data_IF_295361064746
#
_entry.id   IF_295361064746
#
_cell.length_a   1.000
_cell.length_b   1.000
_cell.length_c   1.000
_cell.angle_alpha   90.00
_cell.angle_beta   90.00
_cell.angle_gamma   90.00
#
_symmetry.space_group_name_H-M   'P 1'
#
loop_
_entity.id
_entity.type
_entity.pdbx_description
1 polymer ?
#
# COMPACT_ATOMS: atom_id res chain seq x y z
N UNK A 1 5.60 -11.49 5.05
CA UNK A 1 5.47 -11.78 3.31
C UNK A 1 6.32 -11.85 2.37
N UNK A 2 6.58 -12.58 1.16
CA UNK A 2 7.00 -12.00 0.28
C UNK A 2 8.65 -12.35 0.44
N UNK A 3 9.32 -12.95 1.80
CA UNK A 3 10.57 -13.40 2.01
C UNK A 3 11.23 -14.00 0.96
N UNK A 4 10.76 -14.96 0.79
CA UNK A 4 11.28 -16.29 -0.08
C UNK A 4 11.52 -15.67 -1.15
N UNK A 5 10.75 -15.51 -2.34
CA UNK A 5 10.94 -15.13 -3.31
C UNK A 5 11.61 -13.88 -4.04
N UNK A 6 11.57 -12.60 -2.75
CA UNK A 6 12.74 -12.01 -2.23
C UNK A 6 13.90 -11.91 -2.47
N UNK A 7 14.53 -12.99 -1.36
CA UNK A 7 15.34 -13.76 -1.02
C UNK A 7 15.85 -14.46 -2.42
N UNK A 8 15.33 -15.67 -3.13
CA UNK A 8 15.21 -16.40 -4.23
C UNK A 8 15.93 -14.88 -5.37
N UNK A 9 15.47 -14.13 -5.60
CA UNK A 9 15.43 -12.86 -6.68
C UNK A 9 16.92 -12.75 -6.56
N UNK A 10 17.18 -12.08 -5.39
CA UNK A 10 18.36 -11.42 -4.98
C UNK A 10 19.60 -12.44 -5.08
N UNK A 11 19.42 -13.78 -4.90
CA UNK A 11 20.48 -14.37 -4.89
C UNK A 11 20.85 -15.17 -6.16
N UNK A 12 20.04 -15.09 -7.32
CA UNK A 12 19.72 -15.06 -8.78
C UNK A 12 20.96 -14.65 -9.62
N UNK A 13 21.14 -15.73 -10.67
CA UNK A 13 21.78 -14.73 -11.74
C UNK A 13 21.76 -13.55 -12.44
N UNK A 14 23.01 -12.49 -12.61
CA UNK A 14 22.44 -10.98 -12.45
C UNK A 14 22.26 -11.11 -14.52
N UNK A 15 21.74 -11.77 -15.15
CA UNK A 15 21.06 -12.31 -16.74
C UNK A 15 20.37 -11.40 -16.87
N UNK A 16 19.32 -10.80 -16.48
CA UNK A 16 18.10 -10.40 -16.25
C UNK A 16 16.90 -11.42 -16.99
N UNK A 17 17.23 -12.77 -16.86
CA UNK A 17 15.79 -13.09 -16.64
C UNK A 17 15.33 -14.07 -15.31
N UNK A 18 16.00 -13.59 -14.29
CA UNK A 18 14.92 -13.77 -13.04
C UNK A 18 15.02 -11.89 -12.32
N UNK A 19 13.76 -12.05 -12.80
CA UNK A 19 12.88 -10.61 -11.79
C UNK A 19 11.96 -10.65 -10.46
N UNK A 20 11.71 -9.31 -9.77
CA UNK A 20 11.07 -9.39 -8.81
C UNK A 20 10.31 -8.63 -9.17
N UNK A 21 8.65 -8.89 -9.18
CA UNK A 21 7.72 -8.26 -9.11
C UNK A 21 7.19 -7.78 -8.11
N UNK A 22 7.16 -7.19 -6.97
CA UNK A 22 7.13 -6.96 -5.55
C UNK A 22 5.73 -5.13 -5.09
N UNK A 23 5.13 -5.67 -3.90
CA UNK A 23 4.67 -4.79 -3.18
C UNK A 23 5.71 -4.28 -2.33
N UNK A 24 5.74 -2.91 -1.52
CA UNK A 24 6.40 -2.41 -0.65
C UNK A 24 6.96 -3.32 0.53
N UNK A 25 6.19 -3.98 1.16
CA UNK A 25 6.12 -5.09 2.12
C UNK A 25 7.35 -5.79 1.93
N UNK A 26 8.30 -6.74 1.10
CA UNK A 26 8.97 -7.08 1.18
C UNK A 26 10.62 -6.32 1.05
N UNK A 27 10.48 -5.43 0.45
CA UNK A 27 11.51 -4.35 -0.04
C UNK A 27 11.92 -2.99 1.22
N UNK A 28 10.69 -2.83 2.21
CA UNK A 28 10.27 -1.80 2.94
C UNK A 28 10.47 -2.09 4.39
N UNK A 29 9.05 -2.69 4.47
CA UNK A 29 8.53 -3.11 5.94
C UNK A 29 8.92 -4.06 6.85
N UNK A 30 9.90 -4.56 5.79
CA UNK A 30 10.19 -6.29 6.56
C UNK A 30 11.85 -5.94 7.04
N UNK A 31 12.05 -4.82 6.56
CA UNK A 31 13.12 -4.48 7.02
C UNK A 31 13.33 -3.77 8.87
N UNK A 32 11.95 -3.60 8.91
CA UNK A 32 11.98 -3.33 10.35
C UNK A 32 11.05 -4.64 11.21
N UNK A 33 10.15 -5.20 10.40
CA UNK A 33 9.50 -5.99 11.05
C UNK A 33 10.59 -7.25 11.89
N UNK A 34 11.31 -7.74 10.67
CA UNK A 34 12.18 -8.65 11.12
C UNK A 34 13.73 -8.62 11.48
N UNK A 35 14.51 -9.06 12.48
CA UNK A 35 15.76 -8.70 12.80
C UNK A 35 16.50 -9.48 12.39
N UNK A 36 16.18 -10.33 11.40
CA UNK A 36 17.35 -11.06 10.56
C UNK A 36 16.34 -11.15 8.80
N UNK A 37 16.49 -10.70 8.32
CA UNK A 37 16.15 -11.45 6.73
C UNK A 37 17.23 -11.20 6.10
N UNK A 38 16.98 -12.65 4.71
CA UNK A 38 18.44 -12.99 3.96
C UNK A 38 18.72 -12.29 3.12
N UNK A 39 18.03 -11.21 3.28
CA UNK A 39 18.22 -10.33 1.64
C UNK A 39 18.46 -8.51 2.30
N UNK A 40 19.52 -8.34 1.50
CA UNK A 40 19.08 -7.06 1.84
C UNK A 40 18.48 -5.95 0.93
N UNK A 41 17.42 -5.82 0.52
CA UNK A 41 16.96 -4.93 -0.52
C UNK A 41 17.58 -3.97 -0.92
N UNK A 42 18.60 -2.88 -0.35
CA UNK A 42 19.71 -1.47 -0.68
C UNK A 42 20.57 -2.24 -1.32
N UNK A 43 21.12 -3.48 -1.03
CA UNK A 43 22.50 -3.92 -1.49
C UNK A 43 21.84 -4.99 -2.54
N UNK A 44 20.80 -5.94 -2.11
CA UNK A 44 20.89 -7.38 -2.82
C UNK A 44 20.06 -7.21 -4.40
N UNK A 45 19.40 -5.81 -4.29
CA UNK A 45 18.68 -5.74 -5.36
C UNK A 45 18.49 -4.08 -6.49
N UNK A 46 17.97 -3.92 -7.29
CA UNK A 46 18.26 -2.57 -7.95
C UNK A 46 16.83 -2.62 -8.77
N UNK A 47 16.34 -1.04 -8.71
CA UNK A 47 15.36 -1.14 -9.44
C UNK A 47 15.48 -1.08 -10.84
N UNK A 48 14.07 -1.68 -11.29
CA UNK A 48 13.81 -1.91 -13.18
C UNK A 48 12.93 -0.47 -13.40
N UNK A 49 11.74 -0.92 -12.93
CA UNK A 49 11.06 -0.12 -13.03
C UNK A 49 9.76 -0.20 -11.97
N UNK A 50 8.85 0.77 -11.70
CA UNK A 50 7.41 0.70 -11.26
C UNK A 50 6.75 0.56 -11.89
N UNK A 51 5.57 -0.70 -12.13
CA UNK A 51 4.99 -0.58 -13.23
C UNK A 51 3.38 0.00 -12.87
N UNK A 52 2.81 0.18 -11.97
CA UNK A 52 1.72 0.45 -11.61
C UNK A 52 1.45 0.95 -9.93
N UNK A 53 0.83 2.08 -10.05
CA UNK A 53 0.04 2.57 -8.46
C UNK A 53 -1.25 2.25 -7.90
N UNK A 54 -1.24 1.40 -6.49
CA UNK A 54 -2.44 0.88 -6.26
C UNK A 54 -2.91 2.02 -5.62
N UNK A 55 -4.39 2.62 -5.55
CA UNK A 55 -4.74 3.20 -4.43
C UNK A 55 -5.58 2.96 -3.57
N UNK A 56 -5.36 3.06 -2.51
CA UNK A 56 -6.24 2.63 -1.18
C UNK A 56 -7.07 4.37 -0.71
N UNK A 57 -8.61 3.75 -0.06
CA UNK A 57 -10.04 4.17 0.09
C UNK A 57 -10.11 3.72 1.84
N UNK A 58 -9.81 4.69 2.77
CA UNK A 58 -10.84 4.80 3.94
C UNK A 58 -12.02 3.97 3.98
N UNK A 59 -12.70 3.00 4.62
CA UNK A 59 -13.95 2.33 4.40
C UNK A 59 -14.34 1.91 5.61
N UNK A 60 -15.47 2.33 5.66
CA UNK A 60 -16.39 2.11 7.10
C UNK A 60 -17.56 1.27 6.74
N UNK A 61 -17.87 -0.12 7.66
CA UNK A 61 -19.01 -0.80 7.56
C UNK A 61 -20.02 0.25 7.74
N UNK A 62 -21.48 -0.03 7.27
CA UNK A 62 -22.53 1.58 7.17
C UNK A 62 -22.94 1.51 8.69
N UNK A 63 -22.84 0.74 9.44
CA UNK A 63 -23.16 0.73 10.87
C UNK A 63 -22.28 2.00 11.89
N UNK A 64 -21.09 2.23 10.66
CA UNK A 64 -20.44 3.63 11.63
C UNK A 64 -21.09 5.19 11.14
N UNK A 65 -21.24 5.62 12.04
CA UNK A 65 -22.54 7.15 11.94
C UNK A 65 -21.19 7.98 11.16
N UNK A 66 -20.67 7.73 10.19
CA UNK A 66 -19.53 8.67 9.32
C UNK A 66 -19.67 8.63 8.12
N UNK A 67 -19.83 9.94 7.75
CA UNK A 67 -19.51 10.40 6.21
C UNK A 67 -18.26 10.72 5.73
N UNK A 68 -17.22 11.65 6.73
CA UNK A 68 -15.82 11.56 6.01
C UNK A 68 -15.07 11.44 7.23
N UNK A 69 -13.65 12.09 7.17
CA UNK A 69 -12.76 11.61 7.95
C UNK A 69 -12.96 12.46 9.39
N UNK A 70 -13.29 13.44 8.99
CA UNK A 70 -13.72 14.20 10.26
C UNK A 70 -14.65 13.88 11.42
N UNK A 71 -16.16 13.52 10.93
CA UNK A 71 -16.78 12.83 11.38
C UNK A 71 -16.43 11.42 12.43
N UNK A 72 -15.63 10.62 11.22
CA UNK A 72 -15.35 9.44 12.26
C UNK A 72 -14.06 9.46 13.37
N UNK A 73 -13.25 10.29 13.06
CA UNK A 73 -12.63 11.00 14.22
C UNK A 73 -13.52 11.16 15.67
N UNK A 74 -14.72 11.58 15.44
CA UNK A 74 -15.56 12.16 16.30
C UNK A 74 -16.84 10.80 16.82
N UNK A 75 -16.82 10.57 15.95
CA UNK A 75 -17.42 9.01 16.37
C UNK A 75 -16.81 7.94 17.31
N UNK A 76 -15.24 7.95 17.11
CA UNK A 76 -14.27 7.23 17.20
C UNK A 76 -14.18 7.71 19.10
N UNK A 77 -13.47 9.15 19.01
CA UNK A 77 -13.33 9.52 19.97
C UNK A 77 -14.74 9.13 21.37
N UNK A 78 -15.65 9.22 21.09
CA UNK A 78 -17.15 8.89 21.51
C UNK A 78 -16.80 7.95 22.25
N UNK A 79 -17.11 6.61 21.87
CA UNK A 79 -16.70 5.61 22.21
C UNK A 79 -15.65 4.90 22.23
N UNK A 80 -14.22 5.15 22.93
CA UNK A 80 -13.04 4.75 22.97
C UNK A 80 -12.88 2.98 22.78
N UNK A 81 -12.38 2.15 22.19
CA UNK A 81 -12.14 0.95 22.31
C UNK A 81 -13.44 0.07 21.81
N UNK A 82 -14.21 0.75 21.15
CA UNK A 82 -15.22 0.23 20.58
C UNK A 82 -15.08 -0.36 19.04
N UNK A 83 -14.25 0.31 18.26
CA UNK A 83 -14.11 0.34 17.19
C UNK A 83 -12.85 -0.39 16.56
N UNK A 84 -12.93 -1.23 15.64
CA UNK A 84 -12.12 -2.17 15.45
C UNK A 84 -11.79 -1.92 13.90
N UNK A 85 -10.22 -1.91 13.42
CA UNK A 85 -9.55 -1.40 12.22
C UNK A 85 -8.54 -2.98 11.67
N UNK A 86 -9.75 -3.24 10.37
CA UNK A 86 -8.45 -4.56 9.74
C UNK A 86 -7.46 -4.27 9.26
N UNK A 87 -6.26 -4.48 8.96
CA UNK A 87 -5.40 -4.69 8.25
C UNK A 87 -4.80 -5.67 7.97
N UNK A 88 -4.13 -5.82 6.48
CA UNK A 88 -4.40 -7.18 5.98
C UNK A 88 -2.68 -7.82 6.10
N UNK A 89 -2.32 -7.70 7.54
CA UNK A 89 -1.12 -7.84 8.16
C UNK A 89 -0.42 -6.31 9.33
N UNK A 90 0.62 -6.52 10.26
CA UNK A 90 1.56 -6.33 10.70
C UNK A 90 2.26 -5.42 9.99
N UNK A 91 2.80 -4.02 10.34
CA UNK A 91 3.36 -3.02 9.53
C UNK A 91 2.74 -2.87 8.47
N UNK A 92 1.61 -2.85 7.52
CA UNK A 92 1.13 -2.84 6.50
C UNK A 92 0.29 -1.45 6.49
N UNK A 93 -0.15 -0.49 5.21
CA UNK A 93 -0.37 0.57 5.39
C UNK A 93 -1.99 1.14 6.88
N UNK A 94 -2.12 0.10 6.63
CA UNK A 94 -3.57 0.08 7.26
C UNK A 94 -3.42 0.09 8.82
N UNK A 95 -2.30 -0.84 8.98
CA UNK A 95 -2.00 -0.71 10.49
C UNK A 95 -1.46 0.36 10.81
N UNK A 96 -0.60 0.93 10.39
CA UNK A 96 0.36 2.15 10.30
C UNK A 96 -0.64 3.04 10.13
N UNK A 97 -1.71 3.31 9.76
CA UNK A 97 -2.41 4.24 9.49
C UNK A 97 -3.54 4.23 10.99
N UNK A 98 -3.92 3.18 11.41
CA UNK A 98 -4.07 3.50 12.18
C UNK A 98 -3.73 3.61 13.89
N UNK A 99 -2.00 3.15 14.09
CA UNK A 99 -1.28 3.75 14.89
C UNK A 99 -1.11 5.50 14.75
N UNK A 100 -0.91 5.89 13.43
CA UNK A 100 -0.87 7.07 13.54
C UNK A 100 -1.99 7.76 13.65
N UNK A 101 -3.54 7.19 13.63
CA UNK A 101 -4.92 7.79 13.72
C UNK A 101 -4.86 8.13 15.72
N UNK A 102 -4.65 6.97 15.80
CA UNK A 102 -5.07 7.07 17.11
C UNK A 102 -3.48 7.68 18.23
N UNK A 103 -2.79 7.66 17.86
CA UNK A 103 -1.47 8.62 18.39
C UNK A 103 -2.05 10.30 18.04
N UNK A 104 -2.39 10.39 16.70
CA UNK A 104 -2.11 11.81 16.77
C UNK A 104 -3.55 12.65 17.02
N UNK A 105 -4.60 11.61 16.90
CA UNK A 105 -6.33 12.24 17.08
C UNK A 105 -6.63 12.00 18.62
N UNK A 106 -5.91 11.31 19.44
CA UNK A 106 -6.58 10.42 20.67
C UNK A 106 -7.28 9.59 20.58
N UNK A 107 -7.06 8.77 19.57
CA UNK A 107 -8.26 7.73 19.42
C UNK A 107 -7.97 6.21 20.19
N UNK A 108 -8.75 5.44 20.51
CA UNK A 108 -8.41 4.12 20.77
C UNK A 108 -9.40 3.21 20.29
N UNK A 109 -8.44 2.36 19.20
CA UNK A 109 -9.28 1.55 18.33
C UNK A 109 -8.71 -0.02 18.34
N UNK A 110 -9.20 -0.47 18.27
CA UNK A 110 -8.66 -1.78 18.16
C UNK A 110 -8.20 -2.66 16.69
N UNK A 111 -6.58 -3.20 16.96
CA UNK A 111 -6.06 -3.63 15.81
C UNK A 111 -6.94 -4.90 15.38
N UNK A 112 -7.02 -5.34 13.84
CA UNK A 112 -7.38 -6.94 13.89
C UNK A 112 -6.34 -6.89 12.62
N UNK A 113 -5.22 -8.29 12.74
CA UNK A 113 -4.02 -8.76 11.56
C UNK A 113 -4.82 -9.73 11.15
N UNK A 114 -5.02 -9.65 9.70
CA UNK A 114 -5.20 -10.49 8.46
C UNK A 114 -4.45 -11.27 8.00
N UNK A 115 -4.13 -12.27 7.31
CA UNK A 115 -3.32 -13.11 6.66
C UNK A 115 -3.63 -12.32 4.78
N UNK A 116 -4.34 -10.96 4.48
CA UNK A 116 -4.20 -10.33 3.50
C UNK A 116 -5.49 -9.54 3.38
N UNK A 117 -6.19 -9.34 2.30
CA UNK A 117 -6.97 -8.45 1.80
C UNK A 117 -8.63 -9.21 2.17
N UNK A 118 -8.88 -10.11 1.18
CA UNK A 118 -9.67 -10.82 0.96
C UNK A 118 -10.20 -11.18 2.44
N UNK A 119 -9.93 -12.14 3.37
CA UNK A 119 -10.57 -12.17 4.89
C UNK A 119 -10.67 -10.85 5.65
N UNK A 120 -9.97 -10.33 5.41
CA UNK A 120 -9.99 -8.72 6.11
C UNK A 120 -11.64 -8.19 5.56
N UNK A 121 -12.03 -7.90 4.30
CA UNK A 121 -13.15 -7.43 3.57
C UNK A 121 -14.14 -8.19 3.59
N UNK A 122 -14.40 -9.66 3.50
CA UNK A 122 -15.24 -10.12 4.45
C UNK A 122 -16.00 -9.71 5.87
N UNK A 123 -14.54 -9.66 6.45
CA UNK A 123 -14.92 -9.25 8.11
C UNK A 123 -15.48 -7.92 8.13
N UNK A 124 -15.00 -6.58 7.30
CA UNK A 124 -14.97 -5.60 6.87
C UNK A 124 -17.46 -5.35 6.40
N UNK A 125 -17.08 -6.66 5.49
CA UNK A 125 -18.34 -6.46 5.30
C UNK A 125 -19.68 -7.09 5.94
N UNK A 126 -19.37 -7.84 7.09
CA UNK A 126 -20.13 -8.35 8.28
C UNK A 126 -20.34 -7.89 9.55
N UNK A 127 -19.20 -6.84 9.25
CA UNK A 127 -19.69 -5.72 10.54
C UNK A 127 -18.56 -6.11 11.73
N UNK A 128 -17.58 -7.34 11.72
CA UNK A 128 -16.77 -7.93 12.65
C UNK A 128 -15.71 -6.53 12.74
N UNK A 129 -15.63 -6.14 12.00
CA UNK A 129 -15.00 -5.05 12.03
C UNK A 129 -15.51 -3.78 11.46
N UNK A 130 -14.88 -2.73 11.89
CA UNK A 130 -16.01 -1.11 11.88
C UNK A 130 -15.17 -0.48 10.37
N UNK A 131 -13.76 -1.10 10.21
CA UNK A 131 -13.28 0.20 9.60
C UNK A 131 -11.60 -0.43 8.74
N UNK A 132 -11.67 -0.12 8.01
CA UNK A 132 -10.07 -0.20 7.32
C UNK A 132 -9.76 0.75 6.23
N UNK A 133 -8.26 0.65 5.99
CA UNK A 133 -8.06 1.14 4.67
C UNK A 133 -7.82 0.53 3.70
N UNK A 134 -8.23 -0.08 2.70
CA UNK A 134 -7.95 -1.16 1.50
C UNK A 134 -7.61 -0.69 0.15
N UNK A 135 -7.38 -1.50 -0.52
CA UNK A 135 -7.39 -0.98 -2.03
C UNK A 135 -8.68 -0.83 -3.00
N UNK A 136 -8.70 0.32 -3.53
CA UNK A 136 -10.01 0.68 -4.23
C UNK A 136 -10.14 -0.76 -5.31
N UNK A 137 -9.61 -1.39 -6.13
CA UNK A 137 -9.93 -2.69 -6.31
C UNK A 137 -10.67 -3.56 -5.91
N UNK A 138 -10.39 -3.61 -4.70
CA UNK A 138 -11.02 -5.06 -3.60
C UNK A 138 -12.38 -3.95 -2.77
N UNK A 139 -12.46 -2.73 -2.71
CA UNK A 139 -13.64 -2.38 -2.02
C UNK A 139 -14.93 -1.54 -2.63
N UNK A 140 -14.16 -0.95 -4.04
CA UNK A 140 -15.20 -0.66 -5.19
C UNK A 140 -16.29 -1.26 -5.32
N UNK A 141 -16.72 -2.46 -5.56
CA UNK A 141 -17.47 -3.57 -5.85
C UNK A 141 -18.78 -2.78 -4.55
N UNK A 142 -18.46 -3.16 -3.57
CA UNK A 142 -18.96 -3.24 -2.29
C UNK A 142 -19.73 -1.75 -2.23
N UNK A 143 -18.46 -0.86 -2.50
CA UNK A 143 -19.20 0.67 -2.02
C UNK A 143 -20.14 1.35 -3.08
N UNK A 144 -19.95 0.55 -4.36
CA UNK A 144 -20.63 0.91 -5.40
C UNK A 144 -22.61 0.23 -4.95
N UNK A 145 -22.40 -1.11 -4.50
CA UNK A 145 -23.19 -1.80 -3.96
C UNK A 145 -23.72 -0.82 -2.42
N UNK A 146 -23.32 -0.05 -2.18
CA UNK A 146 -23.87 0.37 -0.85
C UNK A 146 -23.90 -0.02 0.37
N UNK A 147 -22.83 -1.71 0.43
CA UNK A 147 -22.52 -2.40 1.29
C UNK A 147 -21.39 -2.33 2.43
N UNK A 148 -20.50 -1.20 1.93
CA UNK A 148 -19.27 -0.27 2.70
C UNK A 148 -19.57 0.97 1.99
N UNK A 149 -19.28 1.84 3.24
CA UNK A 149 -18.98 3.77 2.64
C UNK A 149 -17.46 3.81 2.44
N UNK A 150 -17.04 4.68 1.59
CA UNK A 150 -15.91 5.20 1.35
C UNK A 150 -16.09 6.37 2.04
N UNK A 151 -14.93 7.02 2.93
CA UNK A 151 -14.73 7.91 3.92
C UNK A 151 -13.89 9.06 3.16
N UNK A 152 -12.74 8.75 3.05
CA UNK A 152 -11.61 9.15 2.23
C UNK A 152 -10.46 8.31 1.57
N UNK A 153 -10.08 9.08 0.46
CA UNK A 153 -9.16 8.47 -0.55
C UNK A 153 -7.73 8.94 -0.27
N UNK A 154 -6.58 8.28 -0.32
CA UNK A 154 -5.08 8.40 0.16
C UNK A 154 -4.41 8.58 -1.40
N UNK A 155 -3.29 9.23 -0.78
CA UNK A 155 -2.41 9.81 -1.98
C UNK A 155 -3.10 11.67 -2.68
N UNK A 156 -2.55 11.75 -3.28
CA UNK A 156 -2.42 13.12 -3.92
C UNK A 156 -4.25 13.68 -4.96
N UNK A 157 -4.60 12.67 -5.16
CA UNK A 157 -5.94 12.57 -6.35
C UNK A 157 -6.74 11.51 -5.80
N UNK A 158 -8.15 11.95 -6.26
CA UNK A 158 -9.05 11.16 -6.60
C UNK A 158 -8.67 10.14 -7.33
N UNK A 159 -9.72 8.59 -7.02
CA UNK A 159 -9.39 8.07 -7.72
C UNK A 159 -10.69 7.87 -9.58
N UNK A 160 -9.84 7.40 -10.46
CA UNK A 160 -11.44 7.22 -11.53
C UNK A 160 -12.18 6.22 -11.70
N UNK A 161 -12.50 5.47 -10.30
CA UNK A 161 -13.35 4.59 -9.74
C UNK A 161 -14.45 4.93 -8.59
N UNK A 162 -13.68 5.80 -8.00
CA UNK A 162 -14.63 6.34 -7.10
C UNK A 162 -14.33 8.05 -7.12
N UNK A 163 -14.71 8.92 -8.07
CA UNK A 163 -14.31 10.27 -8.31
C UNK A 163 -15.35 10.81 -7.58
N UNK A 164 -16.47 10.55 -6.65
CA UNK A 164 -16.41 11.13 -5.70
C UNK A 164 -16.27 11.42 -3.98
N UNK A 165 -15.33 10.60 -4.17
CA UNK A 165 -14.89 10.01 -2.97
C UNK A 165 -13.37 11.46 -2.70
N UNK A 166 -13.71 12.35 -1.52
CA UNK A 166 -12.20 13.43 -1.91
C UNK A 166 -10.90 12.69 -0.89
N UNK A 167 -9.99 13.04 -1.31
CA UNK A 167 -8.69 12.48 -0.44
C UNK A 167 -8.83 12.96 0.59
N UNK A 168 -7.76 12.63 1.84
CA UNK A 168 -7.38 12.68 3.05
C UNK A 168 -7.23 14.52 2.73
N UNK A 169 -6.32 14.44 1.85
CA UNK A 169 -5.51 16.21 1.43
C UNK A 169 -6.49 17.05 1.15
N UNK A 170 -8.23 16.94 0.64
CA UNK A 170 -8.94 17.64 0.13
C UNK A 170 -9.99 18.16 1.49
N UNK A 171 -9.97 16.82 2.19
CA UNK A 171 -10.18 16.81 3.71
C UNK A 171 -9.70 17.77 4.71
N UNK A 172 -8.32 18.39 4.28
CA UNK A 172 -7.64 18.92 5.09
C UNK A 172 -6.64 18.25 6.08
N UNK A 173 -6.40 17.20 5.79
CA UNK A 173 -5.41 16.31 6.26
C UNK A 173 -4.01 15.41 5.59
N UNK A 174 -2.62 16.24 5.41
CA UNK A 174 -1.81 15.79 4.61
C UNK A 174 -0.64 15.60 5.04
N UNK A 175 -1.07 14.51 6.28
CA UNK A 175 -0.01 13.93 6.93
C UNK A 175 0.46 12.81 5.85
N UNK A 176 2.04 12.75 6.25
CA UNK A 176 2.36 11.61 4.86
C UNK A 176 2.24 10.24 4.98
N UNK A 177 1.62 10.06 6.12
CA UNK A 177 0.89 8.27 5.93
C UNK A 177 -0.30 8.20 4.86
N UNK A 178 -1.23 9.84 4.78
CA UNK A 178 -2.30 9.67 4.13
C UNK A 178 -1.62 9.99 2.41
N UNK A 179 -0.69 10.35 2.69
CA UNK A 179 -0.31 11.14 0.87
C UNK A 179 0.86 10.06 0.05
N UNK A 180 1.11 8.47 0.88
CA UNK A 180 1.88 7.44 0.90
C UNK A 180 1.12 6.59 -0.13
N UNK A 181 1.44 6.55 -1.36
CA UNK A 181 1.13 5.64 -2.22
C UNK A 181 2.42 4.67 -2.85
N UNK A 182 2.50 3.53 -2.33
CA UNK A 182 3.41 2.62 -2.95
C UNK A 182 3.18 2.27 -4.24
N UNK A 183 4.25 1.81 -5.37
CA UNK A 183 4.14 1.17 -6.06
C UNK A 183 4.12 -0.15 -6.14
N UNK A 184 3.87 -1.04 -6.95
CA UNK A 184 4.06 -2.29 -7.26
C UNK A 184 5.31 -2.05 -8.43
N UNK A 185 6.42 -2.29 -8.04
CA UNK A 185 8.06 -2.55 -8.48
C UNK A 185 8.63 -3.69 -9.02
N UNK A 186 9.07 -3.41 -10.10
CA UNK A 186 9.97 -4.67 -10.50
C UNK A 186 11.72 -4.02 -10.80
N UNK A 187 12.09 -5.14 -9.96
CA UNK A 187 13.58 -5.26 -9.95
C UNK A 187 14.38 -6.30 -10.32
N UNK A 188 15.76 -6.33 -9.77
CA UNK A 188 16.60 -7.40 -10.62
C UNK A 188 17.62 -7.48 -9.48
N UNK A 189 18.41 -8.65 -9.86
CA UNK A 189 19.48 -8.74 -8.60
C UNK A 189 20.55 -7.74 -8.76
N UNK A 190 21.32 -7.42 -8.05
CA UNK A 190 22.15 -5.72 -8.13
C UNK A 190 23.10 -5.79 -8.84
N UNK A 191 23.68 -7.12 -9.35
CA UNK A 191 24.76 -7.13 -10.14
C UNK A 191 24.85 -7.21 -11.48
N UNK A 192 23.14 -6.93 -11.73
CA UNK A 192 22.97 -7.35 -13.36
C UNK A 192 22.93 -5.60 -13.63
N UNK A 193 23.90 -6.30 -15.55
CA UNK A 193 23.99 -4.96 -15.94
C UNK A 193 23.33 -3.85 -16.26
N UNK A 194 23.89 -2.56 -16.53
CA UNK A 194 22.58 -1.48 -16.53
C UNK A 194 22.32 -1.48 -17.99
N UNK A 195 23.00 -2.07 -19.26
CA UNK A 195 22.12 -2.35 -20.60
C UNK A 195 21.04 -3.07 -20.09
N UNK A 196 21.32 -4.12 -19.59
CA UNK A 196 20.02 -5.41 -19.22
C UNK A 196 18.76 -4.22 -18.75
N UNK A 197 19.52 -3.60 -17.68
CA UNK A 197 18.33 -3.40 -16.74
C UNK A 197 17.59 -1.66 -17.69
N UNK A 198 17.90 -1.20 -18.57
CA UNK A 198 17.93 0.08 -19.50
C UNK A 198 17.06 -0.54 -19.98
N UNK A 199 17.53 -1.73 -20.90
CA UNK A 199 16.12 -2.68 -21.89
C UNK A 199 15.05 -2.97 -21.24
N UNK A 200 15.46 -3.72 -20.26
CA UNK A 200 14.09 -4.44 -19.37
C UNK A 200 13.11 -3.01 -18.87
N UNK A 201 13.35 -2.07 -18.66
CA UNK A 201 13.12 -0.79 -18.16
C UNK A 201 12.01 0.22 -19.48
N UNK A 202 12.66 -0.08 -20.44
CA UNK A 202 11.90 0.59 -21.81
C UNK A 202 10.82 -0.20 -22.42
N UNK A 203 11.36 -1.38 -22.49
CA UNK A 203 10.22 -2.54 -22.69
C UNK A 203 8.82 -2.87 -22.00
N UNK A 204 9.19 -2.40 -20.63
CA UNK A 204 8.41 -2.85 -19.68
C UNK A 204 7.68 -1.33 -19.61
N UNK A 205 8.51 -0.06 -20.01
CA UNK A 205 7.45 1.26 -20.00
C UNK A 205 6.76 1.17 -21.49
N UNK A 206 7.22 0.64 -22.49
CA UNK A 206 6.60 0.05 -23.70
C UNK A 206 5.12 -0.62 -23.35
N UNK A 207 5.37 -1.25 -22.80
CA UNK A 207 4.07 -2.52 -23.01
C UNK A 207 3.19 -1.77 -21.70
N UNK A 208 3.80 -1.07 -20.69
CA UNK A 208 2.59 -0.49 -19.87
C UNK A 208 1.87 0.42 -20.17
N UNK A 209 2.24 1.17 -21.32
CA UNK A 209 1.64 2.23 -22.12
C UNK A 209 0.76 1.37 -23.04
N UNK A 210 0.69 0.22 -23.54
CA UNK A 210 -0.29 -0.20 -24.47
C UNK A 210 -1.71 0.42 -23.70
N UNK A 211 -2.46 0.74 -24.81
CA UNK A 211 -4.13 0.98 -24.51
C UNK A 211 -4.32 0.02 -23.36
N UNK A 212 -4.53 -0.96 -24.35
CA UNK A 212 -5.30 -2.51 -23.62
C UNK A 212 -4.85 -2.70 -22.16
N UNK A 213 -3.38 -2.48 -21.91
CA UNK A 213 -2.00 -2.89 -20.47
C UNK A 213 -2.90 -0.95 -19.76
N UNK A 214 -2.61 -0.47 -20.12
CA UNK A 214 -3.23 0.94 -19.55
C UNK A 214 -4.30 0.95 -19.05
N UNK A 215 -5.23 0.51 -19.62
CA UNK A 215 -7.11 0.41 -19.31
C UNK A 215 -7.33 -1.07 -18.61
N UNK A 216 -6.27 -2.16 -18.50
CA UNK A 216 -6.14 -2.90 -17.47
C UNK A 216 -6.07 -2.54 -16.24
N UNK A 217 -4.93 -1.87 -16.23
CA UNK A 217 -4.55 -1.20 -14.92
C UNK A 217 -5.28 -0.21 -14.58
N UNK A 218 -6.29 0.69 -14.88
CA UNK A 218 -7.10 1.22 -14.56
C UNK A 218 -7.71 0.83 -13.93
N UNK A 219 -8.75 -0.27 -14.83
CA UNK A 219 -9.61 -0.79 -14.18
C UNK A 219 -9.51 -2.01 -12.95
N UNK A 220 -8.21 -1.97 -12.25
CA UNK A 220 -7.62 -2.29 -11.15
C UNK A 220 -7.58 -1.30 -10.49
N UNK A 221 -8.40 -0.20 -10.29
CA UNK A 221 -8.06 0.78 -9.43
C UNK A 221 -6.79 1.36 -9.57
N UNK A 222 -5.54 1.10 -10.45
CA UNK A 222 -4.25 1.70 -10.19
C UNK A 222 -4.24 2.74 -11.28
N UNK A 223 -3.06 3.37 -10.95
CA UNK A 223 -2.46 4.05 -12.06
C UNK A 223 -0.94 3.63 -12.88
N UNK A 224 -1.27 3.69 -13.94
CA UNK A 224 0.20 2.98 -14.82
C UNK A 224 1.11 3.76 -14.54
N UNK A 225 2.45 3.48 -14.49
CA UNK A 225 4.09 4.47 -14.51
C UNK A 225 4.70 3.59 -15.51
N UNK A 226 5.18 3.08 -15.35
CA UNK A 226 6.07 2.31 -16.47
C UNK A 226 7.44 3.62 -16.29
N UNK A 227 8.17 3.88 -15.46
CA UNK A 227 9.32 4.85 -15.03
C UNK A 227 10.10 4.61 -15.67
N UNK A 228 11.58 5.33 -15.56
CA UNK A 228 12.95 4.83 -15.61
C UNK A 228 13.25 4.47 -14.54
N UNK A 229 14.89 3.67 -14.66
CA UNK A 229 15.46 2.89 -13.40
C UNK A 229 16.27 4.12 -12.48
N UNK A 230 16.45 5.38 -13.23
CA UNK A 230 16.80 6.32 -12.23
C UNK A 230 15.50 6.94 -11.20
N UNK A 231 14.64 6.94 -11.98
CA UNK A 231 13.15 7.47 -11.31
C UNK A 231 12.58 6.16 -10.41
N UNK A 232 12.40 5.38 -10.56
CA UNK A 232 12.31 4.33 -9.62
C UNK A 232 12.68 4.00 -8.20
N UNK A 233 14.51 4.12 -8.66
CA UNK A 233 15.01 4.75 -7.52
C UNK A 233 15.43 5.82 -6.49
N UNK A 234 14.87 6.95 -6.82
CA UNK A 234 14.62 8.01 -6.41
C UNK A 234 13.09 8.00 -5.74
N UNK A 235 12.36 7.32 -6.46
CA UNK A 235 10.89 7.66 -5.70
C UNK A 235 11.83 6.24 -4.53
N UNK A 236 12.27 5.06 -4.78
CA UNK A 236 12.49 4.46 -3.49
C UNK A 236 13.13 4.69 -2.23
N UNK A 237 14.02 5.54 -2.77
CA UNK A 237 15.25 6.12 -1.76
C UNK A 237 14.14 7.09 -1.03
N UNK A 238 13.14 7.96 -1.28
CA UNK A 238 12.49 8.80 -1.11
C UNK A 238 11.41 8.40 0.09
N UNK A 239 10.61 7.12 0.02
CA UNK A 239 9.59 6.34 -0.11
C UNK A 239 10.46 5.50 1.52
N UNK A 240 11.30 4.63 1.11
CA UNK A 240 12.08 3.98 2.04
C UNK A 240 12.21 4.44 3.92
N UNK A 241 12.96 5.79 3.61
CA UNK A 241 12.61 5.94 5.07
C UNK A 241 11.69 6.31 6.05
N UNK A 242 10.42 7.09 5.06
CA UNK A 242 8.86 7.11 5.57
C UNK A 242 8.33 5.66 5.99
N UNK A 243 8.60 4.63 5.03
CA UNK A 243 7.41 3.45 5.30
C UNK A 243 8.66 3.03 6.81
N UNK A 244 9.73 3.07 6.59
CA UNK A 244 10.58 2.34 8.00
C UNK A 244 10.00 3.14 9.24
N UNK A 245 9.86 4.63 9.28
CA UNK A 245 9.66 5.07 10.20
C UNK A 245 8.09 4.92 10.60
N UNK A 246 7.27 4.82 9.63
CA UNK A 246 5.84 4.73 10.00
C UNK A 246 5.50 3.25 10.49
N UNK A 247 6.68 2.00 10.19
CA UNK A 247 6.68 0.95 10.98
C UNK A 247 6.84 0.73 11.76
N UNK A 248 8.17 1.35 12.14
CA UNK A 248 8.51 1.38 13.77
C UNK A 248 7.89 1.95 14.71
N UNK A 249 6.95 2.67 14.25
CA UNK A 249 5.32 3.58 14.83
C UNK A 249 4.61 2.62 15.51
N UNK A 250 4.63 0.97 14.90
CA UNK A 250 3.54 0.13 15.11
C UNK A 250 4.31 -0.38 16.23
N UNK A 251 5.18 -0.32 16.86
CA UNK A 251 5.83 -1.03 17.77
C UNK A 251 6.01 -2.81 17.37
N UNK A 252 6.07 -3.25 16.02
CA UNK A 252 5.65 -4.85 16.12
C UNK A 252 6.77 -5.02 15.17
N UNK A 253 7.32 -5.99 15.85
CA UNK A 253 8.44 -6.92 15.94
C UNK A 253 7.72 -7.99 14.82
N UNK A 254 8.67 -8.69 14.23
CA UNK A 254 8.01 -10.48 13.96
C UNK A 254 9.81 -11.16 13.90
N UNK A 255 9.65 -11.94 14.96
CA UNK A 255 10.90 -13.03 14.75
C UNK A 255 10.87 -14.23 13.97
#
# INVERSE_FOLDING_TARGET
GGIIGTDYVAKSAPDGYTLLLTVPGPITVNLVLYKKLPYDPRTDLRMVSDVARSRTVLTVHPSVPAKNFKELIEVIRKEPGKYAMGSWGPGTQPHQAQVFMDKTYGLQTMHVAYKGEAPMTTDLMSGVIQMTIGSVTTLQPYIAAGKLRALAMAGPNRSKMLPDVTTFAEQGYKDGIYMVTAPTSIMAPAKTPDAIVERLSRDIAAVVRQPEVTKRIEEMGAEPIGNTPAEATAAYKTFLPISMELTRATGVTLD
#
